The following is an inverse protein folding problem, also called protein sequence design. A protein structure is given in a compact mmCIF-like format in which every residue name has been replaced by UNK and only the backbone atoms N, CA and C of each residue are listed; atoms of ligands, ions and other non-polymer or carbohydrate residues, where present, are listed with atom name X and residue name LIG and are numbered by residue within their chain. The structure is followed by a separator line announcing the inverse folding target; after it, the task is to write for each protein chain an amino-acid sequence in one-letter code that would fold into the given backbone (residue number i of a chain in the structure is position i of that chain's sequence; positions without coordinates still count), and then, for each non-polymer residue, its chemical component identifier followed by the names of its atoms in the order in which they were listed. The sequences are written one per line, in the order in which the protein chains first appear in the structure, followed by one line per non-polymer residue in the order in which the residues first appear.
data_IF_278938385773
#
_entry.id   IF_278938385773
#
_cell.length_a   1.000
_cell.length_b   1.000
_cell.length_c   1.000
_cell.angle_alpha   90.00
_cell.angle_beta   90.00
_cell.angle_gamma   90.00
#
_symmetry.space_group_name_H-M   'P 1'
#
loop_
_entity.id
_entity.type
_entity.pdbx_description
1 polymer ?
#
# COMPACT_ATOMS: atom_id res chain seq x y z
N UNK A 1 -6.73 3.92 5.32
CA UNK A 1 -5.52 3.34 5.14
C UNK A 1 -4.73 2.82 6.59
N UNK A 2 -4.88 3.55 7.44
CA UNK A 2 -3.95 2.96 8.56
C UNK A 2 -4.65 2.15 9.51
N UNK A 3 -5.78 1.91 9.51
CA UNK A 3 -6.32 0.86 10.38
C UNK A 3 -6.50 -0.65 9.62
N UNK A 4 -6.04 -0.53 8.11
CA UNK A 4 -5.95 -1.42 7.78
C UNK A 4 -4.71 -2.34 7.87
N UNK A 5 -3.50 -1.19 7.74
CA UNK A 5 -1.75 -1.63 7.87
C UNK A 5 -2.21 -2.19 8.79
N UNK A 6 -2.12 -1.50 10.13
CA UNK A 6 -1.81 -1.77 11.76
C UNK A 6 -3.22 -3.30 11.77
N UNK A 7 -4.34 -3.73 11.62
CA UNK A 7 -4.46 -4.79 11.01
C UNK A 7 -4.10 -6.39 10.72
N UNK A 8 -3.27 -5.69 9.79
CA UNK A 8 -2.65 -7.01 8.78
C UNK A 8 -0.97 -7.08 9.44
N UNK A 9 -0.36 -5.59 9.99
CA UNK A 9 0.60 -6.16 10.77
C UNK A 9 0.08 -7.58 12.44
N UNK A 10 -0.72 -7.11 12.91
CA UNK A 10 -1.37 -7.51 14.05
C UNK A 10 -1.18 -9.47 13.55
N UNK A 11 -2.26 -9.36 12.24
CA UNK A 11 -2.53 -10.57 11.70
C UNK A 11 -0.64 -11.04 11.61
N UNK A 12 0.17 -10.95 11.46
CA UNK A 12 1.41 -11.01 10.65
C UNK A 12 2.05 -10.94 12.46
N UNK A 13 1.78 -11.45 13.83
CA UNK A 13 2.22 -11.11 14.58
C UNK A 13 2.83 -10.13 15.36
N UNK A 14 2.78 -8.98 14.33
CA UNK A 14 3.98 -7.86 14.81
C UNK A 14 2.79 -7.42 15.72
N UNK A 15 4.08 -6.76 17.07
CA UNK A 15 3.86 -6.00 18.04
C UNK A 15 3.80 -4.46 17.84
N UNK A 16 2.47 -3.92 18.02
CA UNK A 16 2.06 -2.48 17.37
C UNK A 16 2.65 -1.24 18.83
N UNK A 17 4.06 -0.71 18.55
CA UNK A 17 4.78 0.36 19.09
C UNK A 17 5.53 0.61 18.77
N UNK A 18 6.51 1.78 19.29
CA UNK A 18 7.50 2.50 18.82
C UNK A 18 8.66 1.85 18.06
N UNK A 19 8.76 0.52 18.57
CA UNK A 19 9.51 -0.22 17.74
C UNK A 19 9.45 -0.73 16.64
N UNK A 20 7.82 -1.06 16.42
CA UNK A 20 7.44 -1.92 15.13
C UNK A 20 8.34 -1.93 13.73
N UNK A 21 8.56 -0.50 13.47
CA UNK A 21 9.56 -0.23 11.95
C UNK A 21 10.97 -1.03 12.20
N UNK A 22 11.81 -1.12 12.96
CA UNK A 22 12.77 -1.57 13.46
C UNK A 22 12.87 -3.23 13.47
N UNK A 23 11.84 -3.37 14.38
CA UNK A 23 11.71 -5.06 14.67
C UNK A 23 11.12 -6.14 13.69
N UNK A 24 9.75 -5.48 12.67
CA UNK A 24 9.40 -6.25 11.61
C UNK A 24 10.00 -6.18 10.57
N UNK A 25 9.75 -7.20 9.69
CA UNK A 25 10.70 -7.38 8.30
C UNK A 25 10.10 -6.34 7.55
N UNK A 26 11.05 -6.07 6.18
CA UNK A 26 10.38 -5.08 5.14
C UNK A 26 9.09 -5.50 4.69
N UNK A 27 9.57 -6.57 4.38
CA UNK A 27 8.33 -7.82 3.80
C UNK A 27 6.96 -7.73 4.30
N UNK A 28 7.08 -7.85 5.79
CA UNK A 28 6.07 -7.35 6.40
C UNK A 28 5.21 -6.26 6.72
N UNK A 29 6.19 -5.03 7.11
CA UNK A 29 6.18 -3.68 6.64
C UNK A 29 5.54 -3.06 5.56
N UNK A 30 5.81 -3.54 4.33
CA UNK A 30 5.22 -2.98 3.06
C UNK A 30 4.20 -4.12 2.04
N UNK A 31 4.40 -4.78 3.12
CA UNK A 31 3.36 -6.47 2.41
C UNK A 31 2.16 -5.86 3.29
N UNK A 32 2.00 -5.19 4.18
CA UNK A 32 0.80 -4.44 5.32
C UNK A 32 0.35 -3.18 4.34
N UNK A 33 1.33 -2.08 4.56
CA UNK A 33 1.13 -1.37 3.56
C UNK A 33 0.54 -1.25 2.09
N UNK A 34 1.15 -2.03 1.27
CA UNK A 34 0.81 -2.65 0.18
C UNK A 34 -1.10 -3.02 0.05
N UNK A 35 -1.17 -3.91 1.03
CA UNK A 35 -3.07 -4.33 1.61
C UNK A 35 -3.45 -3.24 1.90
N UNK A 36 -2.92 -2.11 2.47
CA UNK A 36 -3.55 -1.46 2.82
C UNK A 36 -3.91 -0.29 1.74
N UNK A 37 -2.99 0.08 0.78
CA UNK A 37 -3.53 0.66 -0.19
C UNK A 37 -4.25 -0.07 -1.21
N UNK A 38 -3.88 -1.17 -1.35
CA UNK A 38 -5.21 -1.51 -2.29
C UNK A 38 -7.06 -1.44 -1.64
N UNK A 39 -6.77 -1.89 -0.22
CA UNK A 39 -8.34 -1.51 0.23
C UNK A 39 -8.57 0.17 0.34
N UNK A 40 -7.48 1.38 0.73
CA UNK A 40 -7.81 2.54 0.26
C UNK A 40 -7.78 2.67 -1.21
N UNK A 41 -7.91 2.52 -2.36
CA UNK A 41 -8.19 2.31 -3.41
C UNK A 41 -9.35 1.89 -3.79
N UNK A 42 -9.30 0.81 -3.93
CA UNK A 42 -10.68 0.26 -3.60
C UNK A 42 -11.92 1.09 -3.71
N UNK A 43 -11.82 1.52 -1.79
CA UNK A 43 -12.71 1.98 -1.38
C UNK A 43 -12.79 3.36 -2.16
N UNK A 44 -11.72 4.27 -2.24
CA UNK A 44 -11.95 5.27 -3.44
C UNK A 44 -12.59 5.42 -4.34
N UNK A 45 -12.78 4.28 -5.00
CA UNK A 45 -13.48 4.02 -6.26
C UNK A 45 -14.92 3.77 -5.63
N UNK A 46 -15.12 3.57 -4.27
CA UNK A 46 -16.37 3.04 -3.77
C UNK A 46 -17.53 4.46 -3.64
N UNK A 47 -16.48 5.50 -3.44
CA UNK A 47 -16.93 6.78 -2.80
C UNK A 47 -17.05 7.74 -4.08
N UNK A 48 -16.13 7.00 -5.54
CA UNK A 48 -16.17 8.07 -6.72
C UNK A 48 -15.40 9.53 -5.89
N UNK A 49 -14.13 9.05 -5.09
CA UNK A 49 -13.17 10.16 -4.77
C UNK A 49 -12.02 9.70 -6.02
N UNK A 50 -12.15 10.06 -6.76
CA UNK A 50 -11.34 10.34 -8.20
C UNK A 50 -9.81 10.94 -7.77
N UNK A 51 -10.39 12.00 -7.24
CA UNK A 51 -9.39 13.10 -6.71
C UNK A 51 -8.41 11.84 -5.78
N UNK A 52 -8.45 11.18 -4.90
CA UNK A 52 -7.92 10.99 -4.11
C UNK A 52 -7.06 9.46 -4.68
N UNK A 53 -7.85 8.63 -5.40
CA UNK A 53 -7.40 7.51 -6.32
C UNK A 53 -6.31 7.86 -6.97
N UNK A 54 -6.20 8.97 -7.85
CA UNK A 54 -5.46 9.16 -8.59
C UNK A 54 -4.13 9.83 -7.81
N UNK A 55 -4.13 10.41 -6.63
CA UNK A 55 -3.21 11.05 -5.85
C UNK A 55 -2.23 10.22 -5.01
N UNK A 56 -3.25 9.24 -4.86
CA UNK A 56 -2.55 7.90 -4.23
C UNK A 56 -1.91 6.49 -4.91
N UNK A 57 -2.42 6.65 -6.61
CA UNK A 57 -1.80 6.08 -7.50
C UNK A 57 -0.27 6.68 -7.97
N UNK A 58 -0.04 8.03 -7.90
CA UNK A 58 0.91 8.81 -8.09
C UNK A 58 2.29 8.53 -7.23
N UNK A 59 1.51 8.29 -6.06
CA UNK A 59 2.28 7.67 -4.59
C UNK A 59 2.45 6.56 -4.83
N UNK A 60 1.90 5.33 -5.03
CA UNK A 60 2.52 4.36 -5.33
C UNK A 60 3.38 4.05 -6.87
N UNK A 61 2.83 4.51 -7.47
CA UNK A 61 4.31 4.25 -8.73
C UNK A 61 5.15 5.26 -8.71
N UNK A 62 5.54 6.27 -7.92
CA UNK A 62 6.74 6.49 -7.43
C UNK A 62 6.97 5.92 -6.30
N UNK A 63 6.29 5.48 -5.40
CA UNK A 63 7.28 4.20 -4.52
C UNK A 63 8.02 3.15 -5.13
N UNK A 64 7.24 2.15 -6.20
CA UNK A 64 7.34 1.46 -6.95
C UNK A 64 9.24 1.62 -7.49
N UNK A 65 9.05 2.84 -7.95
CA UNK A 65 9.96 3.45 -9.06
C UNK A 65 11.58 3.85 -8.33
N UNK A 66 11.16 4.53 -7.15
CA UNK A 66 12.05 5.48 -6.25
C UNK A 66 12.50 4.97 -5.05
N UNK A 67 11.79 3.94 -4.17
CA UNK A 67 11.87 3.43 -3.03
C UNK A 67 13.00 2.49 -3.11
N UNK A 68 14.32 2.82 -2.70
CA UNK A 68 15.38 1.76 -2.47
C UNK A 68 15.41 1.00 -1.58
N UNK A 69 14.30 0.95 -0.49
CA UNK A 69 14.12 0.08 0.59
C UNK A 69 12.57 -0.98 0.13
N UNK A 70 11.86 -0.65 -0.43
CA UNK A 70 10.80 -1.75 -1.22
C UNK A 70 11.27 -2.62 -1.28
N UNK A 71 10.90 -4.40 -0.78
CA UNK A 71 11.65 -5.81 -0.85
C UNK A 71 11.38 -5.75 -2.75
N UNK A 72 11.87 -6.30 -3.70
CA UNK A 72 11.55 -7.05 -4.96
C UNK A 72 10.78 -8.15 -4.86
N UNK A 73 10.76 -8.83 -3.98
CA UNK A 73 9.94 -9.84 -3.79
C UNK A 73 8.18 -9.04 -4.03
N UNK A 74 8.21 -8.01 -3.80
CA UNK A 74 6.48 -7.06 -3.33
C UNK A 74 6.74 -5.91 -4.70
N UNK A 75 7.35 -5.95 -5.39
CA UNK A 75 7.25 -5.09 -6.81
C UNK A 75 6.36 -5.68 -7.91
N UNK A 76 6.22 -7.17 -7.41
CA UNK A 76 5.43 -7.50 -8.69
C UNK A 76 3.78 -6.93 -8.28
N UNK A 77 3.51 -7.48 -6.42
CA UNK A 77 2.58 -7.14 -5.88
C UNK A 77 1.87 -5.59 -6.38
N UNK A 78 2.99 -4.55 -6.12
CA UNK A 78 2.71 -3.46 -6.35
C UNK A 78 2.29 -2.61 -7.19
N UNK A 79 2.70 -3.60 -8.45
CA UNK A 79 2.59 -3.22 -9.68
C UNK A 79 1.18 -3.91 -10.35
N UNK A 80 0.51 -4.83 -10.12
CA UNK A 80 -0.66 -5.49 -9.89
C UNK A 80 -1.99 -4.48 -8.96
N UNK A 81 -1.31 -3.94 -7.80
CA UNK A 81 -2.45 -3.21 -7.24
C UNK A 81 -2.57 -1.60 -8.51
N UNK A 82 -1.22 -0.91 -8.93
CA UNK A 82 -1.01 0.05 -9.83
C UNK A 82 -1.72 0.14 -11.40
N UNK A 83 -2.07 -1.58 -11.48
CA UNK A 83 -2.58 -1.97 -12.72
C UNK A 83 -4.51 -2.16 -12.59
N UNK A 84 -4.33 -2.17 -11.78
CA UNK A 84 -5.91 -2.90 -11.04
C UNK A 84 -6.68 -1.33 -11.08
N UNK A 85 -6.22 0.10 -11.16
CA UNK A 85 -6.92 1.22 -10.95
C UNK A 85 -6.48 2.15 -11.85
N UNK A 86 -5.45 1.72 -12.77
CA UNK A 86 -5.28 2.68 -13.90
C UNK A 86 -5.89 3.34 -14.63
N UNK A 87 -6.91 2.38 -14.84
CA UNK A 87 -8.08 2.98 -15.79
C UNK A 87 -9.06 3.63 -15.31
N UNK A 88 -8.79 4.09 -13.92
CA UNK A 88 -9.76 5.15 -12.90
C UNK A 88 -8.65 6.76 -13.36
N UNK A 89 -7.76 6.54 -13.81
CA UNK A 89 -6.85 7.72 -13.27
C UNK A 89 -7.29 9.04 -14.22
N UNK A 90 -7.77 8.87 -15.24
CA UNK A 90 -8.21 9.78 -16.48
C UNK A 90 -9.78 10.39 -15.94
N UNK A 91 -10.53 9.78 -14.72
CA UNK A 91 -11.66 10.44 -14.76
C UNK A 91 -11.54 11.59 -13.51
#
# INVERSE_FOLDING_TARGET
HSIIEISELKEAGVEIGPKTIMEASKEVLYGAHLKATDYELGYSLVLEDFYWLKHRLAYLVRDIKNDKYLPESLKERAMEIYDSFTDYKDF
#
